data_IF_025369081453
#
_entry.id   IF_025369081453
#
_cell.length_a   1.000
_cell.length_b   1.000
_cell.length_c   1.000
_cell.angle_alpha   90.00
_cell.angle_beta   90.00
_cell.angle_gamma   90.00
#
_symmetry.space_group_name_H-M   'P 1'
#
loop_
_entity.id
_entity.type
_entity.pdbx_description
1 polymer ?
#
# COMPACT_ATOMS: atom_id res chain seq x y z
N UNK A 1 -1.58 -16.73 10.20
CA UNK A 1 -0.73 -15.33 9.77
C UNK A 1 0.03 -14.67 10.25
N UNK A 2 0.11 -14.92 11.69
CA UNK A 2 1.60 -14.13 12.31
C UNK A 2 2.73 -14.15 11.85
N UNK A 3 3.08 -15.51 10.94
CA UNK A 3 4.19 -15.50 10.49
C UNK A 3 4.27 -14.96 9.11
N UNK A 4 3.79 -14.55 8.57
CA UNK A 4 4.02 -13.79 7.56
C UNK A 4 3.78 -12.21 7.52
N UNK A 5 3.34 -11.77 8.50
CA UNK A 5 3.32 -10.25 9.20
C UNK A 5 4.72 -10.33 10.06
N UNK A 6 5.12 -11.27 10.30
CA UNK A 6 6.98 -11.12 11.40
C UNK A 6 7.61 -11.27 10.20
N UNK A 7 7.50 -11.76 8.88
CA UNK A 7 8.37 -11.77 7.73
C UNK A 7 8.36 -10.55 7.36
N UNK A 8 7.22 -9.63 6.80
CA UNK A 8 7.08 -8.27 6.31
C UNK A 8 7.79 -7.50 7.13
N UNK A 9 7.50 -7.43 8.15
CA UNK A 9 8.32 -6.11 9.03
C UNK A 9 9.52 -6.38 9.08
N UNK A 10 10.31 -7.61 8.90
CA UNK A 10 11.21 -8.14 8.88
C UNK A 10 12.59 -7.50 7.33
N UNK A 11 11.43 -7.27 6.50
CA UNK A 11 11.63 -6.98 5.24
C UNK A 11 11.83 -5.73 5.16
N UNK A 12 10.65 -5.16 5.56
CA UNK A 12 10.53 -3.68 5.71
C UNK A 12 11.93 -3.29 6.38
N UNK A 13 12.00 -3.75 7.75
CA UNK A 13 13.30 -2.92 8.45
C UNK A 13 14.28 -3.18 8.10
N UNK A 14 14.65 -3.78 7.17
CA UNK A 14 15.93 -4.53 6.60
C UNK A 14 16.03 -3.11 5.46
N UNK A 15 15.06 -2.95 5.00
CA UNK A 15 15.10 -1.62 3.88
C UNK A 15 15.38 -0.67 4.18
N UNK A 16 14.70 0.08 5.45
CA UNK A 16 14.77 0.80 6.00
C UNK A 16 16.15 1.35 6.68
N UNK A 17 16.90 0.10 7.00
CA UNK A 17 18.20 0.26 7.87
C UNK A 17 19.15 0.45 6.67
N UNK A 18 18.85 0.90 5.74
CA UNK A 18 19.58 1.17 4.33
C UNK A 18 19.61 2.77 3.87
N UNK A 19 18.46 3.69 4.48
CA UNK A 19 18.57 4.63 4.49
C UNK A 19 19.64 5.60 5.21
N UNK A 20 21.14 6.12 4.17
CA UNK A 20 21.89 7.06 5.12
C UNK A 20 21.50 7.96 5.22
N UNK A 21 21.45 8.68 6.78
CA UNK A 21 21.13 10.16 6.88
C UNK A 21 22.04 11.06 6.57
N UNK A 22 21.78 11.77 5.15
CA UNK A 22 23.09 13.37 5.60
C UNK A 22 22.80 14.21 5.64
N UNK A 23 23.90 14.81 6.96
CA UNK A 23 23.50 15.85 7.35
C UNK A 23 23.28 16.99 6.71
N UNK A 24 22.55 17.99 7.33
CA UNK A 24 21.59 18.89 6.22
C UNK A 24 22.74 20.48 7.13
N UNK A 25 24.13 20.60 7.18
CA UNK A 25 24.41 21.69 7.63
C UNK A 25 24.96 23.20 6.11
N UNK A 26 24.49 22.55 4.83
CA UNK A 26 24.09 23.65 3.68
C UNK A 26 22.87 23.62 3.01
N UNK A 27 21.72 24.00 3.54
CA UNK A 27 20.73 23.38 2.91
C UNK A 27 20.01 24.37 1.95
N UNK A 28 20.81 25.23 1.48
CA UNK A 28 20.05 25.74 -0.06
C UNK A 28 21.39 25.10 -1.24
N UNK A 29 22.69 24.70 -1.01
CA UNK A 29 23.48 25.11 -1.65
C UNK A 29 23.48 23.78 -2.55
N UNK A 30 22.79 22.65 -2.22
CA UNK A 30 23.21 21.00 -2.55
C UNK A 30 21.67 20.44 -2.67
N UNK A 31 20.54 21.02 -3.00
CA UNK A 31 19.23 20.75 -3.74
C UNK A 31 19.59 20.84 -5.14
N UNK A 32 20.88 20.28 -5.85
CA UNK A 32 20.86 20.01 -7.32
C UNK A 32 19.99 18.90 -7.66
N UNK A 33 18.72 18.83 -7.64
CA UNK A 33 18.06 17.78 -8.23
C UNK A 33 18.75 17.48 -10.01
N UNK A 34 19.43 16.34 -9.49
CA UNK A 34 19.94 15.57 -11.06
C UNK A 34 18.33 15.04 -11.61
N UNK A 35 18.40 14.95 -12.93
CA UNK A 35 17.71 14.54 -13.78
C UNK A 35 16.91 12.49 -13.37
N UNK A 36 18.10 11.81 -12.98
CA UNK A 36 17.98 10.89 -12.31
C UNK A 36 17.22 10.92 -11.24
N UNK A 37 17.43 11.48 -10.34
CA UNK A 37 16.97 11.90 -8.38
C UNK A 37 15.38 12.39 -9.02
N UNK A 38 14.83 13.05 -9.92
CA UNK A 38 13.20 13.20 -10.27
C UNK A 38 12.50 11.95 -10.59
N UNK A 39 13.69 10.91 -11.49
CA UNK A 39 12.90 9.28 -11.67
C UNK A 39 12.45 8.50 -10.47
N UNK A 40 13.50 8.51 -9.71
CA UNK A 40 13.84 7.74 -8.57
C UNK A 40 12.44 8.44 -7.50
N UNK A 41 12.10 9.50 -7.76
CA UNK A 41 10.78 10.57 -7.21
C UNK A 41 9.81 9.63 -7.60
N UNK A 42 9.73 9.94 -8.84
CA UNK A 42 8.18 9.70 -9.67
C UNK A 42 8.57 8.29 -9.60
N UNK A 43 8.60 7.00 -9.50
CA UNK A 43 8.69 5.54 -9.60
C UNK A 43 8.29 5.41 -8.25
N UNK A 44 8.83 6.21 -7.41
CA UNK A 44 8.50 6.25 -5.50
C UNK A 44 6.69 6.77 -5.82
N UNK A 45 6.81 7.64 -5.87
CA UNK A 45 5.26 8.41 -5.60
C UNK A 45 4.27 7.88 -6.34
N UNK A 46 4.31 7.08 -7.59
CA UNK A 46 3.86 5.99 -8.86
C UNK A 46 3.66 5.04 -7.70
N UNK A 47 4.51 4.38 -7.17
CA UNK A 47 3.83 2.98 -6.29
C UNK A 47 3.30 3.34 -4.75
N UNK A 48 3.76 4.35 -4.15
CA UNK A 48 3.01 4.47 -3.20
C UNK A 48 1.41 5.14 -3.12
N UNK A 49 1.25 5.63 -4.67
CA UNK A 49 -0.24 6.06 -5.33
C UNK A 49 -0.58 4.79 -5.32
N UNK A 50 -0.03 4.02 -6.27
CA UNK A 50 -0.91 2.87 -6.99
C UNK A 50 -1.02 1.67 -5.74
N UNK A 51 -0.36 1.38 -4.89
CA UNK A 51 0.10 0.19 -4.14
C UNK A 51 -1.66 0.13 -3.42
N UNK A 52 -2.45 1.23 -2.92
CA UNK A 52 -3.58 0.78 -2.51
C UNK A 52 -4.64 0.37 -3.20
N UNK A 53 -4.70 1.25 -4.26
CA UNK A 53 -6.00 0.59 -5.51
C UNK A 53 -5.58 -0.45 -5.91
N UNK A 54 -4.05 -0.41 -6.01
CA UNK A 54 -4.26 -2.43 -6.26
C UNK A 54 -4.37 -3.31 -5.40
N UNK A 55 -4.05 -2.60 -4.52
CA UNK A 55 -4.76 -3.96 -3.27
C UNK A 55 -6.10 -3.78 -3.16
N UNK A 56 -7.16 -2.98 -3.12
CA UNK A 56 -8.41 -2.79 -2.84
C UNK A 56 -8.80 -3.21 -4.30
N UNK A 57 -8.73 -3.21 -5.76
CA UNK A 57 -8.91 -4.23 -6.68
C UNK A 57 -8.50 -5.69 -6.57
N UNK A 58 -7.28 -6.20 -6.42
CA UNK A 58 -7.05 -6.94 -5.74
C UNK A 58 -8.17 -8.06 -4.85
N UNK A 59 -8.46 -7.13 -3.92
CA UNK A 59 -8.53 -7.67 -2.56
C UNK A 59 -10.60 -7.80 -3.00
N UNK A 60 -10.77 -6.36 -3.68
CA UNK A 60 -12.47 -6.78 -4.16
C UNK A 60 -12.60 -7.96 -5.04
N UNK A 61 -11.90 -8.00 -5.82
CA UNK A 61 -11.81 -9.31 -6.91
C UNK A 61 -11.73 -10.51 -6.23
N UNK A 62 -10.99 -11.22 -5.66
CA UNK A 62 -10.74 -12.07 -4.24
C UNK A 62 -11.95 -12.64 -3.51
N UNK A 63 -12.68 -11.40 -3.01
CA UNK A 63 -13.73 -11.59 -2.17
C UNK A 63 -15.00 -11.61 -3.28
N UNK A 64 -15.47 -11.35 -3.99
CA UNK A 64 -16.31 -11.25 -4.84
C UNK A 64 -16.30 -12.55 -5.47
N UNK A 65 -15.40 -13.19 -5.41
CA UNK A 65 -15.48 -14.76 -6.24
C UNK A 65 -15.54 -15.34 -4.99
N UNK A 66 -15.81 -14.98 -4.03
CA UNK A 66 -16.14 -15.79 -2.72
C UNK A 66 -17.22 -15.97 -1.97
N UNK A 67 -17.90 -14.66 -2.55
CA UNK A 67 -18.97 -14.43 -2.20
C UNK A 67 -20.70 -15.00 -2.83
N UNK A 68 -20.41 -15.83 -3.39
CA UNK A 68 -21.66 -17.03 -3.64
C UNK A 68 -22.29 -17.96 -3.02
N UNK A 69 -22.81 -17.02 -1.88
CA UNK A 69 -23.86 -18.19 -1.38
C UNK A 69 -24.99 -17.04 -1.13
N UNK A 70 -25.97 -17.28 -1.89
CA UNK A 70 -27.28 -16.43 -1.82
C UNK A 70 -28.14 -16.67 -0.51
N UNK A 71 -27.05 -16.30 0.67
CA UNK A 71 -28.38 -16.39 1.98
C UNK A 71 -28.65 -15.23 2.72
N UNK A 72 -27.50 -14.25 2.56
CA UNK A 72 -27.80 -12.62 3.34
C UNK A 72 -28.09 -11.70 2.79
N UNK A 73 -28.79 -11.66 1.51
CA UNK A 73 -29.42 -10.32 1.17
C UNK A 73 -30.90 -10.50 1.37
N UNK A 74 -31.24 -11.67 1.65
CA UNK A 74 -32.92 -12.23 1.90
C UNK A 74 -33.78 -11.58 3.75
N UNK A 75 -32.20 -11.38 4.57
CA UNK A 75 -32.83 -10.80 5.82
C UNK A 75 -32.70 -9.83 5.84
N UNK A 76 -32.23 -8.89 4.82
CA UNK A 76 -32.55 -6.97 5.59
C UNK A 76 -33.77 -6.41 4.59
N UNK A 77 -34.80 -7.35 3.90
CA UNK A 77 -36.06 -6.83 3.07
C UNK A 77 -36.90 -7.33 3.68
N UNK A 78 -37.15 -8.53 4.88
CA UNK A 78 -38.05 -9.22 5.76
C UNK A 78 -38.36 -8.54 6.77
N UNK A 79 -37.10 -8.13 7.22
CA UNK A 79 -37.78 -6.96 8.56
C UNK A 79 -38.30 -5.73 8.67
N UNK A 80 -38.01 -4.98 7.23
CA UNK A 80 -38.72 -4.04 6.83
C UNK A 80 -40.23 -3.64 7.00
N UNK A 81 -40.84 -4.87 6.62
CA UNK A 81 -42.27 -5.34 6.19
C UNK A 81 -43.34 -5.92 7.04
N UNK A 82 -43.11 -6.32 8.96
CA UNK A 82 -43.71 -6.42 10.16
C UNK A 82 -44.05 -5.73 10.77
#
# INVERSE_FOLDING_TARGET
>A
MLKILWRLGMFLGLTLSSAKMSYAVDSYRFLHVHIDTLWFIFLFLLGILFVPFILIAVLTWHYAENKTDPKEQQAVSVENDK
#
